data_IF_669390458060
#
_entry.id   IF_669390458060
#
_cell.length_a   1.000
_cell.length_b   1.000
_cell.length_c   1.000
_cell.angle_alpha   90.00
_cell.angle_beta   90.00
_cell.angle_gamma   90.00
#
_symmetry.space_group_name_H-M   'P 1'
#
loop_
_entity.id
_entity.type
_entity.pdbx_description
1 polymer ?
#
# COMPACT_ATOMS: atom_id res chain seq x y z
N UNK A 1 7.53 6.14 -13.49
CA UNK A 1 6.41 5.26 -13.45
C UNK A 1 5.61 5.17 -12.20
N UNK A 2 5.01 4.86 -11.30
CA UNK A 2 3.82 5.04 -10.02
C UNK A 2 3.89 3.82 -9.54
N UNK A 3 4.11 3.67 -8.00
CA UNK A 3 3.89 2.11 -7.14
C UNK A 3 3.11 2.59 -6.05
N UNK A 4 2.01 1.93 -5.44
CA UNK A 4 1.08 1.86 -4.68
C UNK A 4 2.09 1.05 -3.30
N UNK A 5 2.29 1.39 -2.36
CA UNK A 5 2.35 0.78 -0.99
C UNK A 5 1.01 0.99 -0.33
N UNK A 6 0.81 0.49 0.20
CA UNK A 6 -0.54 0.17 1.20
C UNK A 6 -0.38 -0.49 2.87
N UNK A 7 -1.28 0.10 3.27
CA UNK A 7 -1.44 -0.76 4.80
C UNK A 7 -2.19 -1.78 4.90
N UNK A 8 -2.41 -2.69 5.47
CA UNK A 8 -2.85 -3.92 5.59
C UNK A 8 -4.01 -3.46 6.59
N UNK A 9 -4.04 -3.59 7.82
CA UNK A 9 -4.52 -3.11 9.03
C UNK A 9 -5.19 -1.80 9.15
N UNK A 10 -6.73 -1.40 9.15
CA UNK A 10 -7.56 -0.96 8.68
C UNK A 10 -7.65 -0.16 7.12
N UNK A 11 -7.43 -0.93 6.21
CA UNK A 11 -7.23 -0.77 4.98
C UNK A 11 -7.58 -1.65 4.27
N UNK A 12 -6.72 -2.90 4.05
CA UNK A 12 -7.08 -3.87 3.36
C UNK A 12 -7.74 -5.19 4.34
N UNK A 13 -8.07 -5.39 5.41
CA UNK A 13 -9.01 -6.08 6.62
C UNK A 13 -10.35 -5.93 6.08
N UNK A 14 -10.50 -4.78 5.72
CA UNK A 14 -12.42 -4.60 6.05
C UNK A 14 -13.28 -5.28 5.49
N UNK A 15 -14.29 -5.13 5.27
CA UNK A 15 -15.82 -5.93 4.87
C UNK A 15 -15.05 -6.85 3.52
N UNK A 16 -15.94 -7.74 2.98
CA UNK A 16 -15.66 -8.68 2.05
C UNK A 16 -15.87 -7.67 0.78
N UNK A 17 -17.00 -7.07 0.42
CA UNK A 17 -17.14 -5.60 -0.46
C UNK A 17 -15.91 -4.80 -0.33
N UNK A 18 -15.23 -4.13 0.50
CA UNK A 18 -14.27 -3.32 -0.03
C UNK A 18 -12.78 -4.23 0.09
N UNK A 19 -12.76 -5.30 0.40
CA UNK A 19 -11.99 -5.85 0.05
C UNK A 19 -11.69 -6.47 -1.77
N UNK A 20 -13.01 -6.64 -1.86
CA UNK A 20 -13.58 -6.88 -3.99
C UNK A 20 -12.69 -5.64 -4.28
N UNK A 21 -14.00 -4.49 -3.74
CA UNK A 21 -13.10 -3.30 -4.26
C UNK A 21 -11.59 -2.60 -4.64
N UNK A 22 -11.51 -2.89 -3.20
CA UNK A 22 -9.41 -2.92 -3.39
C UNK A 22 -8.96 -4.17 -4.76
N UNK A 23 -9.44 -5.33 -4.64
CA UNK A 23 -8.52 -6.06 -5.72
C UNK A 23 -9.31 -5.63 -7.03
N UNK A 24 -10.10 -5.07 -6.99
CA UNK A 24 -10.92 -4.72 -8.27
C UNK A 24 -9.68 -3.57 -8.94
N UNK A 25 -9.60 -2.57 -7.93
CA UNK A 25 -8.28 -1.52 -8.30
C UNK A 25 -7.02 -1.95 -8.50
N UNK A 26 -6.71 -3.14 -8.16
CA UNK A 26 -5.25 -3.37 -8.13
C UNK A 26 -5.24 -4.16 -9.35
N UNK A 27 -6.65 -4.84 -9.72
CA UNK A 27 -6.81 -5.48 -11.09
C UNK A 27 -6.35 -4.02 -12.26
N UNK A 28 -6.57 -2.86 -12.00
CA UNK A 28 -6.03 -1.80 -12.64
C UNK A 28 -4.80 -1.39 -12.71
N UNK A 29 -4.35 -1.13 -11.64
CA UNK A 29 -2.96 -1.08 -11.53
C UNK A 29 -2.44 -1.55 -12.25
N UNK A 30 -2.42 -2.91 -12.09
CA UNK A 30 -1.77 -3.90 -12.41
C UNK A 30 -1.41 -4.07 -14.56
N UNK A 31 -2.59 -3.69 -15.37
CA UNK A 31 -2.94 -3.17 -16.31
C UNK A 31 -1.97 -2.34 -16.99
N UNK A 32 -1.77 -0.98 -16.15
CA UNK A 32 -1.08 0.08 -15.97
C UNK A 32 0.32 -0.04 -15.64
N UNK A 33 0.65 -1.54 -15.48
CA UNK A 33 2.18 -1.68 -15.04
C UNK A 33 2.48 -1.18 -13.70
N UNK A 34 1.58 -0.64 -12.94
CA UNK A 34 2.36 -0.30 -11.63
C UNK A 34 2.32 -0.85 -10.59
N UNK A 35 3.10 -1.65 -9.96
CA UNK A 35 4.20 -2.47 -9.19
C UNK A 35 3.05 -1.93 -7.47
N UNK A 36 2.31 -3.12 -6.60
CA UNK A 36 2.22 -2.79 -5.38
C UNK A 36 2.69 -3.93 -4.51
N UNK A 37 2.63 -2.98 -3.24
CA UNK A 37 3.16 -3.68 -1.89
C UNK A 37 2.55 -3.35 -0.57
N UNK A 38 2.21 -3.87 0.06
CA UNK A 38 1.73 -3.62 1.09
C UNK A 38 3.04 -3.38 2.26
N UNK A 39 2.56 -2.67 3.07
CA UNK A 39 4.16 -2.22 3.73
C UNK A 39 2.91 -2.29 5.29
N UNK A 40 3.46 -3.27 6.34
CA UNK A 40 2.14 -3.27 8.01
C UNK A 40 3.29 -3.28 8.93
N UNK A 41 2.95 -2.13 9.87
CA UNK A 41 3.07 -2.62 10.98
C UNK A 41 2.91 -3.80 11.93
N UNK A 42 3.41 -5.01 11.35
CA UNK A 42 3.15 -6.11 11.97
C UNK A 42 4.51 -6.91 12.79
N UNK A 43 4.52 -7.40 13.49
CA UNK A 43 5.83 -8.23 13.40
C UNK A 43 6.31 -9.14 13.09
N UNK A 44 5.41 -9.93 12.25
CA UNK A 44 5.56 -10.73 11.12
C UNK A 44 5.13 -12.18 11.93
N UNK A 45 6.58 -13.30 11.31
CA UNK A 45 6.25 -14.53 12.03
C UNK A 45 4.90 -15.22 11.42
N UNK A 46 4.43 -16.61 11.99
CA UNK A 46 3.23 -17.01 11.62
C UNK A 46 2.23 -16.32 11.49
N UNK A 47 1.89 -15.73 12.61
CA UNK A 47 0.62 -14.76 12.51
C UNK A 47 0.36 -14.17 11.81
N UNK A 48 1.42 -13.73 10.61
CA UNK A 48 1.05 -12.71 9.87
C UNK A 48 0.66 -13.27 8.20
N UNK A 49 0.20 -15.00 8.25
CA UNK A 49 -0.06 -15.88 7.33
C UNK A 49 -1.02 -15.30 6.36
N UNK A 50 -2.09 -14.34 6.65
CA UNK A 50 -3.26 -14.30 6.16
C UNK A 50 -3.18 -13.04 5.52
N UNK A 51 -1.99 -11.82 5.72
CA UNK A 51 -0.89 -11.09 4.89
C UNK A 51 -0.06 -11.49 3.78
N UNK A 52 0.62 -12.26 4.22
CA UNK A 52 1.48 -12.97 2.86
C UNK A 52 0.82 -13.57 2.07
N UNK A 53 -0.62 -14.33 2.19
CA UNK A 53 -1.68 -14.83 1.02
C UNK A 53 -1.76 -14.08 0.12
N UNK A 54 -1.28 -12.54 0.19
CA UNK A 54 -1.86 -11.19 -0.86
C UNK A 54 -0.81 -11.46 -1.71
N UNK A 55 0.46 -11.70 -1.14
CA UNK A 55 1.93 -11.77 -2.37
C UNK A 55 1.64 -13.58 -3.19
N UNK A 56 1.15 -14.16 -1.97
CA UNK A 56 1.18 -15.76 -2.70
C UNK A 56 0.00 -16.09 -3.34
N UNK A 57 -0.84 -15.39 -3.14
CA UNK A 57 -1.86 -15.25 -4.45
C UNK A 57 -1.78 -14.05 -5.89
N UNK A 58 -0.82 -13.33 -5.85
CA UNK A 58 -0.93 -12.74 -6.32
C UNK A 58 -1.30 -11.35 -6.57
N UNK A 59 -2.23 -10.93 -5.87
CA UNK A 59 -2.87 -9.88 -5.37
C UNK A 59 -2.09 -8.52 -5.40
N UNK A 60 -0.75 -8.43 -4.28
CA UNK A 60 0.06 -7.46 -4.32
C UNK A 60 1.34 -8.69 -4.90
N UNK A 61 2.20 -7.42 -4.96
CA UNK A 61 3.75 -8.17 -5.56
C UNK A 61 4.74 -8.00 -4.63
N UNK A 62 4.61 -7.74 -3.06
CA UNK A 62 5.04 -7.90 -2.10
C UNK A 62 4.17 -7.55 -0.90
N UNK A 63 4.89 -8.23 0.13
CA UNK A 63 4.40 -8.14 1.33
C UNK A 63 5.40 -7.78 2.72
N UNK A 64 5.44 -6.36 3.17
CA UNK A 64 6.61 -6.31 3.94
C UNK A 64 6.29 -6.25 5.17
N UNK A 65 6.29 -6.62 6.12
CA UNK A 65 6.55 -6.57 7.67
C UNK A 65 7.50 -6.28 8.54
N UNK A 66 6.95 -4.53 9.50
CA UNK A 66 8.02 -4.41 9.90
C UNK A 66 9.13 -4.97 10.78
N UNK A 67 8.53 -6.54 11.51
CA UNK A 67 9.11 -7.01 12.28
C UNK A 67 10.51 -8.12 11.72
N UNK A 68 10.05 -7.78 10.30
CA UNK A 68 11.08 -9.07 9.79
C UNK A 68 11.91 -8.19 8.68
N UNK A 69 11.32 -6.79 8.05
CA UNK A 69 12.33 -5.91 7.53
C UNK A 69 13.38 -5.29 8.42
N UNK A 70 12.96 -4.71 9.73
CA UNK A 70 13.72 -4.20 10.62
C UNK A 70 13.17 -3.19 10.58
N UNK A 71 12.40 -2.44 9.85
CA UNK A 71 12.03 -1.01 10.38
C UNK A 71 10.72 -0.73 10.30
N UNK A 72 9.70 0.47 11.10
CA UNK A 72 8.45 0.41 10.81
C UNK A 72 7.43 2.16 10.39
N UNK A 73 7.05 2.12 9.78
CA UNK A 73 5.93 3.47 9.53
C UNK A 73 5.96 4.08 11.30
N UNK A 74 6.11 5.20 10.72
CA UNK A 74 6.89 6.33 10.02
C UNK A 74 8.33 6.53 9.76
N UNK A 75 8.95 5.56 9.60
CA UNK A 75 10.42 6.04 9.40
C UNK A 75 10.67 5.93 7.97
N UNK A 76 11.78 6.46 7.53
CA UNK A 76 12.46 6.93 6.23
C UNK A 76 12.72 5.58 5.95
N UNK A 77 13.37 4.91 6.77
CA UNK A 77 13.80 3.48 6.59
C UNK A 77 12.74 2.45 5.62
N UNK A 78 11.89 2.76 6.46
CA UNK A 78 10.76 1.17 6.05
C UNK A 78 10.36 1.93 4.70
N UNK A 79 10.02 2.89 4.52
CA UNK A 79 9.60 3.79 3.04
C UNK A 79 10.64 3.32 1.93
N UNK A 80 11.82 3.96 2.48
CA UNK A 80 12.98 2.91 1.66
C UNK A 80 13.23 1.72 1.29
N UNK A 81 12.73 1.21 1.96
CA UNK A 81 12.74 -0.55 1.34
C UNK A 81 11.40 -0.62 1.19
N UNK A 82 10.35 -0.12 1.06
CA UNK A 82 9.42 -0.28 -0.07
C UNK A 82 9.52 0.21 -0.95
N UNK A 83 10.62 1.33 -1.24
CA UNK A 83 10.88 1.68 -2.71
C UNK A 83 11.82 1.09 -3.18
N UNK A 84 13.04 0.44 -2.60
CA UNK A 84 13.99 -0.48 -2.90
C UNK A 84 13.33 -1.61 -3.49
N UNK A 85 11.97 -2.10 -2.57
CA UNK A 85 11.53 -3.48 -3.59
C UNK A 85 10.97 -3.77 -4.42
N UNK A 86 10.13 -2.05 -4.85
CA UNK A 86 9.39 -2.17 -6.13
C UNK A 86 10.49 -1.75 -7.19
N UNK A 87 11.46 -1.50 -6.85
CA UNK A 87 12.32 -0.84 -7.69
C UNK A 87 12.32 0.80 -8.57
N UNK A 88 11.53 1.35 -7.13
CA UNK A 88 11.58 2.85 -7.69
C UNK A 88 12.07 3.47 -6.60
N UNK A 89 12.17 4.94 -7.29
CA UNK A 89 11.87 6.37 -6.03
C UNK A 89 11.27 6.47 -5.28
N UNK A 90 11.25 7.09 -3.73
CA UNK A 90 10.02 7.47 -3.14
C UNK A 90 9.66 8.29 -3.76
N UNK A 91 9.70 9.26 -4.30
CA UNK A 91 9.05 10.48 -5.19
C UNK A 91 7.56 9.67 -5.86
N UNK A 92 7.72 8.04 -6.58
CA UNK A 92 7.03 7.89 -7.70
C UNK A 92 6.36 6.94 -6.73
N UNK A 93 6.20 6.54 -5.07
CA UNK A 93 5.47 6.11 -4.75
C UNK A 93 4.27 6.77 -3.82
N UNK A 94 3.06 5.65 -4.23
CA UNK A 94 1.76 6.76 -3.24
C UNK A 94 1.67 5.79 -1.88
N UNK A 95 1.62 6.32 -0.99
CA UNK A 95 1.61 5.50 0.13
C UNK A 95 -0.32 5.63 1.00
N UNK A 96 -0.85 4.78 0.56
CA UNK A 96 -2.32 4.38 1.64
C UNK A 96 -2.02 3.84 3.22
N UNK A 97 -2.68 4.81 3.73
CA UNK A 97 -2.69 4.63 5.35
C UNK A 97 -3.92 5.00 6.44
N UNK A 98 -4.48 4.13 7.10
CA UNK A 98 -5.16 4.70 8.00
C UNK A 98 -4.40 5.69 9.58
N UNK A 99 -3.58 5.47 9.59
CA UNK A 99 -2.62 6.66 10.85
C UNK A 99 -2.34 7.99 10.34
N UNK A 100 -2.75 8.99 10.09
CA UNK A 100 -2.44 10.28 9.64
C UNK A 100 -0.88 10.64 10.32
N UNK A 101 -0.35 9.32 10.70
CA UNK A 101 1.17 9.56 11.81
C UNK A 101 1.84 9.07 10.46
N UNK A 102 1.81 7.98 10.11
CA UNK A 102 2.17 7.44 8.98
C UNK A 102 2.12 8.18 7.44
N UNK A 103 0.97 8.63 7.24
CA UNK A 103 0.85 9.57 5.86
C UNK A 103 1.84 10.40 6.01
N UNK A 104 1.34 11.34 7.32
CA UNK A 104 2.58 12.75 7.34
C UNK A 104 3.93 12.51 7.02
N UNK A 105 4.37 10.93 8.06
CA UNK A 105 5.95 10.72 7.85
C UNK A 105 6.50 10.24 6.13
N UNK A 106 5.50 9.27 5.43
CA UNK A 106 5.29 9.24 4.00
C UNK A 106 5.79 10.64 3.14
N UNK A 107 4.74 11.53 3.52
CA UNK A 107 4.87 12.91 2.93
C UNK A 107 6.59 13.62 2.78
N UNK A 108 6.85 13.52 4.79
CA UNK A 108 8.10 14.26 4.57
C UNK A 108 9.36 12.94 4.34
N UNK A 109 8.87 12.11 3.84
CA UNK A 109 9.89 10.85 3.21
C UNK A 109 9.81 11.29 1.92
N UNK A 110 8.93 12.34 1.11
CA UNK A 110 9.39 12.35 -0.29
C UNK A 110 7.94 11.64 -1.15
N UNK A 111 7.13 10.82 -0.67
CA UNK A 111 6.06 10.08 -0.71
C UNK A 111 4.84 10.67 -1.34
N UNK A 112 3.84 10.47 -1.71
CA UNK A 112 2.67 10.99 -2.42
C UNK A 112 2.08 10.19 -1.00
N UNK A 113 1.16 10.72 0.00
CA UNK A 113 0.78 10.39 1.02
C UNK A 113 -0.97 10.12 0.77
N UNK A 114 -1.89 9.59 1.25
CA UNK A 114 -3.03 9.37 0.52
C UNK A 114 -3.63 8.82 1.90
N UNK A 115 -4.61 9.75 2.51
CA UNK A 115 -5.06 9.20 4.04
C UNK A 115 -6.16 8.30 3.92
N UNK A 116 -6.18 7.28 4.51
CA UNK A 116 -7.59 6.42 4.15
C UNK A 116 -8.36 6.59 5.70
N UNK A 117 -10.15 7.01 5.61
CA UNK A 117 -10.57 6.59 6.37
C UNK A 117 -11.75 6.00 5.95
N UNK A 118 -12.23 6.30 4.35
CA UNK A 118 -13.07 5.53 4.03
C UNK A 118 -12.99 5.56 2.23
N UNK A 119 -13.33 3.99 1.91
CA UNK A 119 -12.68 3.79 0.78
C UNK A 119 -13.01 4.51 -0.63
N UNK A 120 -14.60 5.06 -0.62
CA UNK A 120 -15.40 6.20 -1.53
C UNK A 120 -13.87 7.39 -1.85
N UNK A 121 -13.85 8.16 -0.59
CA UNK A 121 -12.81 9.26 -0.18
C UNK A 121 -11.92 8.85 -0.87
N UNK A 122 -10.49 7.87 -0.78
CA UNK A 122 -9.30 7.87 -0.77
C UNK A 122 -9.41 7.10 -1.91
N UNK A 123 -10.35 6.58 -3.12
CA UNK A 123 -10.33 5.96 -4.50
C UNK A 123 -10.11 7.07 -5.73
N UNK A 124 -10.96 7.97 -5.02
CA UNK A 124 -10.84 9.12 -6.29
C UNK A 124 -9.64 9.85 -5.90
N UNK A 125 -8.45 10.00 -4.84
CA UNK A 125 -7.45 10.57 -4.83
C UNK A 125 -6.78 9.92 -5.42
N UNK A 126 -6.56 8.41 -4.90
CA UNK A 126 -5.28 7.27 -5.68
C UNK A 126 -5.59 6.85 -7.13
N UNK A 127 -6.92 7.16 -7.62
CA UNK A 127 -7.17 6.77 -9.30
C UNK A 127 -6.81 8.10 -9.91
N UNK A 128 -6.74 9.14 -9.29
CA UNK A 128 -6.67 10.53 -9.93
C UNK A 128 -4.75 10.65 -10.38
N UNK A 129 -3.98 9.77 -9.05
CA UNK A 129 -2.75 10.05 -8.85
C UNK A 129 -2.30 9.18 -9.91
N UNK A 130 -2.91 8.01 -10.28
CA UNK A 130 -2.25 6.72 -11.29
C UNK A 130 -2.76 7.23 -12.35
N UNK A 131 -3.91 8.01 -12.78
CA UNK A 131 -4.75 8.52 -14.08
C UNK A 131 -4.91 7.62 -14.54
N UNK A 132 -5.86 6.76 -13.30
CA UNK A 132 -6.81 5.33 -14.24
C UNK A 132 -8.30 5.98 -14.07
N UNK A 133 -8.89 5.69 -15.31
CA UNK A 133 -10.79 5.64 -15.07
C UNK A 133 -11.34 4.47 -14.92
N UNK A 134 -12.63 4.80 -14.28
CA UNK A 134 -13.17 3.65 -14.01
C UNK A 134 -14.12 3.84 -12.36
N UNK A 135 -15.59 3.12 -12.17
CA UNK A 135 -15.32 3.32 -10.88
C UNK A 135 -15.12 1.80 -10.13
N UNK A 136 -14.60 2.25 -8.84
CA UNK A 136 -14.15 1.20 -8.06
C UNK A 136 -14.58 0.67 -6.95
#
# INVERSE_FOLDING_TARGET
MRGLVVDYVGVLDGSEEVQRRWRNFFSALRKKGAPIAILSNDPGGPGADEIREWEFRGIVDAVLLSGEIGAEKPTVEAFQFAADTLELERKDLVMVDDSIVNVRGAVEAGLIGVYFQQFDRAIVEIAGVFEIEGEF
#
